data_IF_456244010257
#
_entry.id   IF_456244010257
#
_cell.length_a   1.000
_cell.length_b   1.000
_cell.length_c   1.000
_cell.angle_alpha   90.00
_cell.angle_beta   90.00
_cell.angle_gamma   90.00
#
_symmetry.space_group_name_H-M   'P 1'
#
loop_
_entity.id
_entity.type
_entity.pdbx_description
1 polymer ?
#
# COMPACT_ATOMS: atom_id res chain seq x y z
N UNK A 1 -16.00 -3.27 25.04
CA UNK A 1 -15.82 -3.24 24.25
C UNK A 1 -15.73 -1.77 22.97
N UNK A 2 -17.09 -1.43 23.13
CA UNK A 2 -17.33 0.10 21.83
C UNK A 2 -16.19 1.47 22.82
N UNK A 3 -16.60 1.14 23.86
CA UNK A 3 -15.60 2.29 24.54
C UNK A 3 -14.05 2.47 24.11
N UNK A 4 -13.79 1.23 24.37
CA UNK A 4 -11.86 0.79 23.85
C UNK A 4 -11.68 1.27 22.30
N UNK A 5 -13.07 0.64 21.79
CA UNK A 5 -12.46 0.83 19.99
C UNK A 5 -12.53 2.60 20.44
N UNK A 6 -13.31 3.57 20.58
CA UNK A 6 -13.52 5.21 20.22
C UNK A 6 -12.46 5.65 21.14
N UNK A 7 -11.91 4.75 22.15
CA UNK A 7 -10.66 5.42 22.67
C UNK A 7 -9.34 5.42 21.82
N UNK A 8 -9.61 4.44 21.37
CA UNK A 8 -8.22 3.78 20.41
C UNK A 8 -8.61 3.84 18.65
N UNK A 9 -9.41 4.76 18.66
CA UNK A 9 -10.09 5.01 17.57
C UNK A 9 -9.05 5.71 16.01
N UNK A 10 -7.76 6.78 16.33
CA UNK A 10 -7.46 6.45 15.75
C UNK A 10 -6.24 5.87 15.21
N UNK A 11 -6.26 5.37 16.25
CA UNK A 11 -4.96 4.15 15.72
C UNK A 11 -5.15 2.82 15.01
N UNK A 12 -6.80 3.01 14.77
CA UNK A 12 -7.25 2.06 13.81
C UNK A 12 -7.89 2.52 12.91
N UNK A 13 -7.46 3.47 12.54
CA UNK A 13 -7.70 4.58 11.14
C UNK A 13 -6.45 4.33 10.61
N UNK A 14 -5.31 4.73 11.42
CA UNK A 14 -4.12 4.60 10.43
C UNK A 14 -3.56 3.13 10.61
N UNK A 15 -3.96 2.22 10.98
CA UNK A 15 -4.27 0.91 10.74
C UNK A 15 -4.68 0.45 9.33
N UNK A 16 -6.14 1.07 8.97
CA UNK A 16 -6.96 0.76 8.09
C UNK A 16 -6.18 1.52 6.88
N UNK A 17 -6.11 3.20 7.05
CA UNK A 17 -5.16 3.25 5.94
C UNK A 17 -4.02 2.47 5.30
N UNK A 18 -2.76 1.97 6.49
CA UNK A 18 -1.75 1.32 6.36
C UNK A 18 -1.98 0.22 5.31
N UNK A 19 -3.05 -0.84 5.96
CA UNK A 19 -3.25 -1.77 4.98
C UNK A 19 -3.94 -1.92 3.55
N UNK A 20 -4.82 -0.41 3.31
CA UNK A 20 -4.77 0.06 2.21
C UNK A 20 -3.68 0.11 1.10
N UNK A 21 -2.72 0.84 1.47
CA UNK A 21 -1.25 1.17 0.74
C UNK A 21 -0.37 0.01 0.47
N UNK A 22 -0.72 -1.09 1.70
CA UNK A 22 -0.09 -2.72 1.91
C UNK A 22 -0.60 -3.40 0.96
N UNK A 23 -2.23 -3.35 0.53
CA UNK A 23 -2.95 -3.64 -0.47
C UNK A 23 -2.40 -3.35 -2.05
N UNK A 24 -2.24 -2.18 -2.01
CA UNK A 24 -1.67 -1.27 -3.61
C UNK A 24 -0.32 -1.52 -3.90
N UNK A 25 0.79 -1.95 -2.49
CA UNK A 25 2.01 -2.32 -2.76
C UNK A 25 1.95 -3.98 -3.15
N UNK A 26 1.07 -4.36 -2.79
CA UNK A 26 1.56 -6.35 -2.67
C UNK A 26 0.75 -6.43 -4.45
N UNK A 27 0.06 -5.81 -5.07
CA UNK A 27 -0.38 -6.05 -6.14
C UNK A 27 0.98 -6.07 -7.11
N UNK A 28 1.68 -4.93 -7.01
CA UNK A 28 2.85 -4.52 -8.20
C UNK A 28 3.74 -5.69 -7.50
N UNK A 29 4.17 -6.06 -6.27
CA UNK A 29 5.03 -7.40 -5.80
C UNK A 29 5.13 -8.80 -6.37
N UNK A 30 3.32 -8.52 -6.66
CA UNK A 30 2.90 -10.16 -6.69
C UNK A 30 3.11 -10.38 -8.73
N UNK A 31 3.17 -9.21 -9.28
CA UNK A 31 3.63 -9.08 -10.41
C UNK A 31 5.24 -9.70 -10.65
N UNK A 32 5.79 -9.77 -9.42
CA UNK A 32 7.33 -9.81 -9.55
C UNK A 32 8.17 -7.85 -9.81
N UNK A 33 7.34 -6.80 -9.98
CA UNK A 33 8.27 -5.90 -10.16
C UNK A 33 8.16 -5.52 -8.64
N UNK A 34 9.59 -5.36 -8.37
CA UNK A 34 10.22 -4.20 -7.39
C UNK A 34 9.37 -2.92 -7.19
N UNK A 35 8.69 -2.49 -6.75
CA UNK A 35 8.40 -0.75 -6.81
C UNK A 35 8.68 -0.34 -5.86
N UNK A 36 8.60 0.90 -5.72
CA UNK A 36 8.43 1.90 -4.77
C UNK A 36 6.99 2.92 -5.02
N UNK A 37 6.54 2.63 -5.91
CA UNK A 37 5.67 3.64 -6.66
C UNK A 37 4.61 4.16 -5.59
N UNK A 38 3.83 3.38 -4.88
CA UNK A 38 2.55 3.10 -4.03
C UNK A 38 3.09 5.06 -3.49
N UNK A 39 3.55 5.09 -3.13
CA UNK A 39 4.23 6.65 -2.47
C UNK A 39 3.66 7.68 -2.78
N UNK A 40 4.08 7.53 -4.54
CA UNK A 40 3.83 8.24 -5.17
C UNK A 40 2.14 8.67 -6.02
N UNK A 41 1.71 7.32 -5.99
CA UNK A 41 0.50 7.04 -6.00
C UNK A 41 -0.58 7.73 -4.83
N UNK A 42 -0.40 7.51 -3.66
CA UNK A 42 -0.56 8.18 -2.39
C UNK A 42 -0.32 9.47 -2.69
N UNK A 43 0.70 10.19 -2.68
CA UNK A 43 0.85 11.63 -2.70
C UNK A 43 -0.48 12.15 -4.04
N UNK A 44 -0.18 11.51 -5.30
CA UNK A 44 -1.20 12.22 -6.48
C UNK A 44 -2.65 12.21 -5.55
N UNK A 45 -3.10 11.24 -5.36
CA UNK A 45 -4.31 10.92 -4.57
C UNK A 45 -5.01 11.96 -3.91
N UNK A 46 -3.64 11.79 -2.68
CA UNK A 46 -4.24 12.82 -1.66
C UNK A 46 -4.07 14.55 -2.23
N UNK A 47 -2.88 14.73 -2.82
CA UNK A 47 -3.13 16.48 -3.54
C UNK A 47 -4.23 16.88 -4.62
N UNK A 48 -4.40 15.95 -5.40
CA UNK A 48 -5.73 15.36 -6.21
C UNK A 48 -7.11 15.89 -5.40
N UNK A 49 -7.32 15.21 -3.96
CA UNK A 49 -8.20 14.81 -3.28
C UNK A 49 -8.36 16.52 -2.46
N UNK A 50 -7.34 16.55 -1.87
CA UNK A 50 -7.14 18.10 -1.57
C UNK A 50 -7.36 19.51 -2.24
N UNK A 51 -7.00 18.99 -3.62
CA UNK A 51 -7.25 20.54 -4.87
C UNK A 51 -8.74 20.40 -5.22
N UNK A 52 -9.65 18.81 -4.94
CA UNK A 52 -10.85 19.24 -6.08
C UNK A 52 -11.78 19.54 -5.26
N UNK A 53 -11.82 18.99 -3.31
CA UNK A 53 -12.74 19.67 -2.56
C UNK A 53 -12.63 21.23 -2.32
N UNK A 54 -10.94 21.80 -2.13
CA UNK A 54 -10.62 23.30 -1.62
C UNK A 54 -10.84 24.23 -2.74
N UNK A 55 -10.99 23.78 -4.12
CA UNK A 55 -10.84 24.58 -5.41
C UNK A 55 -12.36 24.42 -5.90
N UNK A 56 -12.46 23.65 -5.99
CA UNK A 56 -13.79 23.05 -6.86
C UNK A 56 -14.93 22.69 -6.20
N UNK A 57 -14.89 22.42 -4.89
CA UNK A 57 -16.29 22.26 -4.27
C UNK A 57 -16.77 21.27 -4.23
N UNK A 58 -16.43 20.19 -4.68
CA UNK A 58 -16.74 18.76 -5.29
C UNK A 58 -17.38 17.67 -3.82
N UNK A 59 -18.24 16.85 -4.15
CA UNK A 59 -18.94 16.41 -3.21
C UNK A 59 -18.07 15.19 -2.63
N UNK A 60 -17.59 14.71 -1.46
CA UNK A 60 -16.84 13.49 -1.49
C UNK A 60 -16.91 12.55 -1.91
N UNK A 61 -17.57 11.74 -2.44
CA UNK A 61 -17.93 10.76 -3.33
C UNK A 61 -17.48 10.72 -4.45
N UNK A 62 -17.81 12.13 -5.26
CA UNK A 62 -16.87 12.43 -6.50
C UNK A 62 -15.62 12.43 -6.27
N UNK A 63 -14.92 13.24 -5.17
CA UNK A 63 -13.57 13.51 -4.91
C UNK A 63 -12.93 11.77 -4.42
N UNK A 64 -13.10 11.14 -4.20
CA UNK A 64 -13.08 9.60 -4.00
C UNK A 64 -12.94 8.56 -5.20
N UNK A 65 -13.58 8.93 -6.21
CA UNK A 65 -13.98 8.54 -7.83
C UNK A 65 -12.56 9.11 -8.63
N UNK A 66 -12.41 10.39 -8.07
CA UNK A 66 -11.32 10.81 -9.02
C UNK A 66 -10.10 10.97 -8.49
N UNK A 67 -9.63 10.73 -7.28
CA UNK A 67 -8.07 10.41 -6.29
C UNK A 67 -8.55 8.66 -7.08
N UNK A 68 -9.12 7.86 -6.72
CA UNK A 68 -9.10 6.55 -7.71
C UNK A 68 -8.67 6.50 -8.74
N UNK A 69 -9.26 7.49 -9.99
CA UNK A 69 -8.75 7.32 -11.13
C UNK A 69 -7.24 7.95 -11.56
N UNK A 70 -7.13 9.35 -11.07
CA UNK A 70 -5.85 9.89 -10.93
C UNK A 70 -4.90 8.37 -10.51
N UNK A 71 -5.08 8.25 -9.50
CA UNK A 71 -4.06 7.14 -9.40
C UNK A 71 -3.92 6.22 -10.31
N UNK A 72 -5.25 5.52 -11.18
CA UNK A 72 -5.49 4.66 -11.94
C UNK A 72 -3.89 5.20 -13.17
N UNK A 73 -4.59 6.65 -13.37
CA UNK A 73 -4.18 6.98 -14.75
C UNK A 73 -2.78 7.30 -14.65
N UNK A 74 -2.37 8.29 -13.31
CA UNK A 74 -0.67 7.62 -12.75
C UNK A 74 -0.18 6.51 -13.31
N UNK A 75 -0.93 5.39 -12.58
CA UNK A 75 -0.19 4.07 -13.02
C UNK A 75 -0.16 3.66 -14.02
N UNK A 76 -0.95 3.82 -14.98
CA UNK A 76 -1.08 3.96 -16.47
C UNK A 76 0.33 4.23 -17.32
N UNK A 77 0.28 5.99 -16.51
CA UNK A 77 1.33 7.10 -17.19
C UNK A 77 2.65 6.42 -17.16
N UNK A 78 3.09 6.02 -15.66
CA UNK A 78 4.33 5.36 -15.17
C UNK A 78 4.78 4.41 -15.47
N UNK A 79 3.98 3.71 -15.90
CA UNK A 79 3.77 2.39 -16.86
C UNK A 79 4.76 1.94 -17.66
N UNK A 80 4.54 3.28 -19.04
CA UNK A 80 5.39 3.31 -19.97
C UNK A 80 7.24 3.00 -20.06
N UNK A 81 7.44 4.04 -19.03
CA UNK A 81 8.80 3.94 -19.00
C UNK A 81 9.46 2.78 -18.10
N UNK A 82 8.92 2.45 -16.95
CA UNK A 82 9.20 1.38 -16.47
C UNK A 82 9.12 -0.17 -17.08
N UNK A 83 8.33 -0.08 -18.15
CA UNK A 83 8.18 -1.46 -18.99
C UNK A 83 9.78 -1.40 -19.65
N UNK A 84 10.78 -1.13 -19.62
CA UNK A 84 11.71 -1.19 -20.28
C UNK A 84 12.86 -1.52 -19.10
N UNK A 85 12.59 -0.98 -17.36
CA UNK A 85 13.17 -1.61 -16.57
C UNK A 85 12.91 -2.69 -16.04
N UNK A 86 13.96 -3.28 -15.38
CA UNK A 86 13.94 -4.84 -14.79
C UNK A 86 14.69 -4.68 -13.33
N UNK A 87 14.26 -5.73 -12.67
CA UNK A 87 14.70 -5.73 -11.55
C UNK A 87 15.10 -4.58 -10.24
N UNK A 88 16.20 -4.17 -10.41
CA UNK A 88 16.84 -3.04 -9.14
C UNK A 88 16.80 -1.50 -9.90
N UNK A 89 16.75 -1.47 -11.06
CA UNK A 89 16.77 -0.13 -11.95
C UNK A 89 15.03 0.12 -11.77
N UNK A 90 14.12 -0.55 -12.29
CA UNK A 90 13.13 -0.05 -11.74
C UNK A 90 12.74 0.01 -10.29
N UNK A 91 13.08 -0.57 -9.02
CA UNK A 91 12.76 0.35 -8.17
C UNK A 91 13.63 1.61 -7.74
N UNK A 92 14.89 1.72 -8.19
CA UNK A 92 15.54 3.17 -8.00
C UNK A 92 14.73 4.04 -9.06
N UNK A 93 14.47 3.67 -10.25
CA UNK A 93 13.37 4.84 -11.28
C UNK A 93 12.23 4.81 -10.24
N UNK A 94 11.40 4.08 -9.58
CA UNK A 94 10.00 4.30 -9.09
C UNK A 94 10.87 5.24 -7.84
N UNK A 95 11.74 4.87 -7.13
CA UNK A 95 12.12 6.08 -5.81
C UNK A 95 12.41 7.39 -6.35
N UNK A 96 13.00 7.67 -7.84
CA UNK A 96 13.29 8.85 -8.53
C UNK A 96 11.50 9.51 -9.24
N UNK A 97 10.66 8.64 -9.00
CA UNK A 97 9.48 9.07 -8.97
C UNK A 97 8.82 9.78 -8.09
N UNK A 98 8.64 9.46 -7.39
CA UNK A 98 8.33 9.16 -5.97
C UNK A 98 8.79 10.79 -5.62
N UNK A 99 10.18 10.99 -5.60
CA UNK A 99 10.99 11.71 -5.07
C UNK A 99 10.76 13.38 -5.95
N UNK A 100 10.67 13.31 -7.34
CA UNK A 100 9.89 14.14 -8.27
C UNK A 100 8.75 14.68 -8.05
N UNK A 101 7.46 13.64 -7.52
CA UNK A 101 5.99 14.05 -6.98
C UNK A 101 6.23 14.89 -5.72
N UNK A 102 7.15 14.70 -4.89
CA UNK A 102 7.40 14.85 -3.46
C UNK A 102 7.92 16.49 -4.18
N UNK A 103 8.77 16.57 -4.67
CA UNK A 103 9.38 17.73 -4.89
C UNK A 103 8.55 19.02 -5.98
N UNK A 104 7.95 18.60 -6.74
CA UNK A 104 6.22 19.41 -7.60
C UNK A 104 5.85 19.23 -6.54
N UNK A 105 5.33 18.74 -5.80
CA UNK A 105 4.50 18.76 -4.53
C UNK A 105 4.95 20.01 -3.48
N UNK A 106 6.14 19.98 -3.44
CA UNK A 106 7.01 21.18 -2.44
C UNK A 106 7.01 22.73 -3.14
N UNK A 107 7.61 23.07 -4.31
CA UNK A 107 7.89 23.29 -5.50
C UNK A 107 6.71 24.59 -6.01
N UNK A 108 5.70 23.49 -6.48
CA UNK A 108 4.30 24.42 -6.67
C UNK A 108 3.36 25.06 -6.06
N UNK A 109 4.33 25.76 -5.03
CA UNK A 109 3.13 26.72 -4.24
C UNK A 109 2.04 27.04 -4.38
N UNK A 110 1.66 27.51 -5.47
CA UNK A 110 0.35 28.12 -6.18
C UNK A 110 -0.59 27.12 -5.81
N UNK A 111 -0.49 25.84 -5.87
CA UNK A 111 -0.98 24.96 -6.26
C UNK A 111 -1.46 24.11 -4.87
N UNK A 112 -0.23 23.68 -4.42
CA UNK A 112 -0.05 22.76 -3.23
C UNK A 112 0.25 23.39 -2.02
N UNK A 113 0.22 24.48 -1.75
CA UNK A 113 1.18 25.23 -0.37
C UNK A 113 2.66 25.13 -0.07
N UNK A 114 3.22 24.10 -1.21
CA UNK A 114 4.61 23.95 -0.92
C UNK A 114 4.62 23.22 0.58
N UNK A 115 6.13 23.62 0.96
CA UNK A 115 6.45 23.06 2.25
C UNK A 115 5.14 22.78 3.47
N UNK A 116 4.49 23.94 3.43
CA UNK A 116 3.56 23.92 4.13
C UNK A 116 2.44 22.98 4.05
N UNK A 117 2.32 22.79 2.69
CA UNK A 117 0.56 21.61 2.45
C UNK A 117 -0.61 22.92 2.41
N UNK A 118 -1.57 21.52 1.94
CA UNK A 118 -2.89 21.74 1.64
C UNK A 118 -3.42 21.95 3.31
N UNK A 119 -3.84 23.09 4.31
CA UNK A 119 -4.63 22.50 5.64
C UNK A 119 -5.98 22.68 5.39
N UNK A 120 -6.63 22.78 6.90
CA UNK A 120 -8.08 22.90 6.87
C UNK A 120 -9.41 22.07 5.88
N UNK A 121 -8.55 20.82 5.80
CA UNK A 121 -9.21 20.07 4.41
C UNK A 121 -10.74 19.86 5.31
N UNK A 122 -11.86 19.78 5.04
CA UNK A 122 -13.34 19.26 5.96
C UNK A 122 -13.40 17.81 5.85
N UNK A 123 -13.17 17.57 7.32
CA UNK A 123 -13.28 15.77 7.41
C UNK A 123 -14.37 15.14 7.18
N UNK A 124 -14.81 14.67 6.15
CA UNK A 124 -15.94 13.98 5.37
C UNK A 124 -15.64 11.72 5.96
N UNK A 125 -14.50 11.42 5.96
CA UNK A 125 -14.00 10.51 5.80
C UNK A 125 -13.83 9.93 7.70
N UNK A 126 -14.55 9.06 7.71
CA UNK A 126 -14.48 8.49 9.47
C UNK A 126 -13.96 6.83 9.15
N UNK A 127 -14.25 5.98 10.36
CA UNK A 127 -13.86 4.61 10.52
C UNK A 127 -14.48 3.97 9.53
N UNK A 128 -15.66 3.78 9.43
CA UNK A 128 -16.89 3.72 8.56
C UNK A 128 -16.54 3.60 7.27
N UNK A 129 -16.22 4.82 6.48
CA UNK A 129 -15.69 4.54 5.12
C UNK A 129 -14.24 4.11 4.84
N UNK A 130 -13.51 4.44 5.87
CA UNK A 130 -11.88 3.57 5.85
C UNK A 130 -12.09 2.02 5.69
N UNK A 131 -13.32 1.65 6.44
CA UNK A 131 -13.22 -0.10 6.86
C UNK A 131 -13.99 -0.99 5.40
N UNK A 132 -15.27 0.03 5.21
CA UNK A 132 -15.81 -0.10 3.38
C UNK A 132 -14.27 -0.32 2.82
N UNK A 133 -13.69 1.06 2.47
CA UNK A 133 -12.64 1.03 1.46
C UNK A 133 -11.74 -0.06 1.45
N UNK A 134 -11.14 -0.46 2.25
CA UNK A 134 -10.19 -1.61 2.65
C UNK A 134 -10.71 -2.93 2.75
N UNK A 135 -12.01 -3.47 2.61
CA UNK A 135 -13.17 -4.79 2.66
C UNK A 135 -12.77 -4.63 0.71
N UNK A 136 -13.71 -3.53 -0.03
CA UNK A 136 -13.63 -3.65 -1.13
C UNK A 136 -12.70 -4.00 -1.87
N UNK A 137 -11.19 -3.02 -1.39
CA UNK A 137 -10.13 -3.48 -2.20
C UNK A 137 -9.18 -4.13 -1.56
N UNK A 138 -9.58 -5.07 -0.54
CA UNK A 138 -8.89 -6.18 0.00
C UNK A 138 -9.83 -7.15 -1.23
N UNK A 139 -10.92 -7.59 -1.40
CA UNK A 139 -11.73 -8.38 -2.18
C UNK A 139 -11.52 -7.84 -3.33
N UNK A 140 -11.14 -7.13 -3.90
CA UNK A 140 -10.64 -6.76 -5.08
C UNK A 140 -9.17 -7.50 -5.41
N UNK A 141 -8.37 -7.23 -4.56
CA UNK A 141 -7.51 -8.13 -4.29
C UNK A 141 -7.35 -9.09 -4.13
N UNK A 142 -8.43 -9.72 -3.54
CA UNK A 142 -8.77 -11.30 -3.87
C UNK A 142 -9.18 -11.52 -4.61
N UNK A 143 -10.04 -11.34 -5.42
CA UNK A 143 -10.36 -11.18 -6.88
C UNK A 143 -9.48 -11.88 -8.10
N UNK A 144 -8.42 -10.31 -8.19
CA UNK A 144 -7.43 -10.62 -9.06
C UNK A 144 -6.33 -11.51 -8.50
N UNK A 145 -6.12 -12.13 -7.37
CA UNK A 145 -5.59 -13.04 -7.15
C UNK A 145 -6.09 -14.55 -7.25
N UNK A 146 -7.20 -14.40 -7.66
CA UNK A 146 -7.70 -15.89 -8.09
C UNK A 146 -8.42 -16.00 -9.12
N UNK A 147 -8.26 -14.63 -10.14
CA UNK A 147 -8.66 -14.85 -11.36
C UNK A 147 -7.67 -14.71 -12.48
N UNK A 148 -7.33 -15.43 -13.41
CA UNK A 148 -6.40 -15.19 -14.75
C UNK A 148 -5.42 -14.36 -14.91
N UNK A 149 -5.61 -12.95 -14.17
CA UNK A 149 -4.44 -12.24 -14.11
C UNK A 149 -3.17 -12.73 -12.93
N UNK A 150 -4.20 -13.13 -11.34
CA UNK A 150 -3.29 -13.19 -10.49
C UNK A 150 -2.53 -14.25 -11.44
N UNK A 151 -2.98 -15.53 -11.84
CA UNK A 151 -1.74 -16.99 -12.55
C UNK A 151 -0.78 -16.08 -13.74
N UNK A 152 -1.23 -15.32 -14.04
CA UNK A 152 0.09 -14.54 -15.31
C UNK A 152 0.88 -13.52 -13.97
N UNK A 153 0.84 -13.15 -13.39
CA UNK A 153 1.06 -12.01 -12.20
C UNK A 153 2.42 -12.95 -11.37
N UNK A 154 1.64 -14.26 -11.08
CA UNK A 154 2.32 -15.61 -10.71
C UNK A 154 3.50 -15.90 -11.50
N UNK A 155 3.04 -16.44 -12.74
CA UNK A 155 4.21 -16.75 -13.50
C UNK A 155 5.16 -15.97 -13.66
N UNK A 156 5.11 -14.50 -14.36
CA UNK A 156 6.07 -13.42 -14.38
C UNK A 156 6.54 -13.23 -13.46
N UNK A 157 6.37 -13.71 -12.16
CA UNK A 157 6.97 -13.43 -11.06
C UNK A 157 8.25 -14.58 -10.54
N UNK A 158 8.34 -16.06 -11.56
CA UNK A 158 8.68 -17.29 -11.77
C UNK A 158 9.92 -16.55 -12.06
N UNK A 159 9.60 -17.10 -13.75
CA UNK A 159 10.74 -16.31 -14.70
C UNK A 159 9.73 -15.69 -15.83
N UNK A 160 10.35 -14.61 -16.11
CA UNK A 160 10.02 -13.45 -17.11
C UNK A 160 9.48 -14.21 -18.57
N UNK A 161 11.17 -14.80 -18.70
CA UNK A 161 11.05 -15.70 -19.89
C UNK A 161 10.40 -16.56 -20.68
N UNK A 162 10.17 -17.69 -19.05
CA UNK A 162 9.53 -18.94 -19.23
C UNK A 162 7.53 -18.15 -19.91
N UNK A 163 6.93 -17.18 -18.45
CA UNK A 163 5.82 -16.78 -19.34
C UNK A 163 5.82 -16.40 -20.32
N UNK A 164 6.69 -15.66 -21.27
CA UNK A 164 6.81 -15.07 -22.58
C UNK A 164 6.55 -16.31 -23.49
N UNK A 165 7.45 -17.83 -23.38
CA UNK A 165 7.45 -18.40 -24.25
C UNK A 165 5.72 -19.29 -23.90
N UNK A 166 4.90 -18.96 -23.11
CA UNK A 166 3.89 -19.10 -22.40
C UNK A 166 2.92 -18.28 -23.55
N UNK A 167 3.17 -16.97 -23.81
CA UNK A 167 2.37 -15.91 -24.65
C UNK A 167 2.21 -14.95 -23.56
N UNK A 168 2.44 -15.54 -22.09
CA UNK A 168 2.33 -14.16 -21.23
C UNK A 168 3.35 -13.18 -21.37
N UNK A 169 2.12 -11.71 -22.40
CA UNK A 169 3.20 -10.34 -22.00
C UNK A 169 3.68 -10.01 -20.65
N UNK A 170 5.10 -9.68 -20.34
CA UNK A 170 5.23 -8.76 -19.69
C UNK A 170 4.37 -7.54 -19.61
N UNK A 171 5.23 -7.08 -20.45
CA UNK A 171 4.34 -5.09 -20.60
C UNK A 171 2.70 -5.30 -19.97
N UNK A 172 1.91 -5.84 -20.81
CA UNK A 172 0.69 -5.13 -20.73
C UNK A 172 0.27 -5.80 -18.91
N UNK A 173 0.71 -7.26 -18.30
CA UNK A 173 0.60 -7.38 -16.93
C UNK A 173 1.20 -6.51 -16.19
N UNK A 174 2.53 -6.05 -16.45
CA UNK A 174 3.05 -4.99 -15.66
C UNK A 174 2.74 -3.62 -15.71
N UNK A 175 1.84 -3.16 -16.66
CA UNK A 175 1.16 -1.92 -16.79
C UNK A 175 -0.40 -1.91 -15.81
N UNK A 176 -0.82 -3.52 -16.44
CA UNK A 176 -2.38 -3.75 -15.21
C UNK A 176 -1.84 -3.81 -13.60
N UNK A 177 -0.62 -4.29 -13.41
CA UNK A 177 -0.01 -3.77 -12.24
C UNK A 177 -0.18 -2.44 -11.04
N UNK A 178 0.53 -1.67 -12.49
CA UNK A 178 0.76 -0.33 -11.56
C UNK A 178 -0.47 -0.02 -11.67
N UNK A 179 -1.48 0.31 -12.43
CA UNK A 179 -2.98 0.55 -13.01
C UNK A 179 -3.40 0.08 -11.59
N UNK A 180 -3.73 -0.67 -11.05
CA UNK A 180 -4.64 -1.36 -10.13
C UNK A 180 -3.98 -0.97 -8.93
N UNK A 181 -2.60 -0.88 -8.79
CA UNK A 181 -1.85 -0.52 -7.52
C UNK A 181 -2.14 0.93 -7.53
N UNK A 182 -1.88 1.79 -8.47
CA UNK A 182 -2.08 3.41 -8.34
C UNK A 182 -3.73 3.84 -8.47
N UNK A 183 -4.13 2.81 -8.80
CA UNK A 183 -5.86 2.88 -8.03
C UNK A 183 -5.98 2.80 -6.35
N UNK A 184 -5.44 2.19 -6.09
CA UNK A 184 -5.76 1.66 -4.33
C UNK A 184 -4.88 2.73 -3.91
N UNK A 185 -3.58 3.18 -4.51
CA UNK A 185 -2.62 4.20 -3.83
C UNK A 185 -3.37 5.45 -3.75
N UNK A 186 -4.24 6.41 -4.99
CA UNK A 186 -4.43 6.95 -4.96
C UNK A 186 -5.77 7.25 -4.18
N UNK A 187 -6.64 6.04 -4.28
CA UNK A 187 -8.02 5.79 -3.39
C UNK A 187 -7.50 6.20 -1.65
N UNK A 188 -6.45 5.44 -1.26
CA UNK A 188 -5.66 5.68 -0.21
C UNK A 188 -5.70 7.11 0.12
N UNK A 189 -4.50 7.16 -0.71
CA UNK A 189 -4.09 8.89 -0.64
C UNK A 189 -5.11 9.84 -0.18
N UNK A 190 -6.09 9.73 -1.01
CA UNK A 190 -7.33 10.91 -1.03
C UNK A 190 -8.06 10.40 0.16
N UNK A 191 -8.45 9.69 0.45
CA UNK A 191 -8.86 8.74 1.75
C UNK A 191 -8.06 9.90 3.32
N UNK A 192 -7.00 9.08 2.80
CA UNK A 192 -5.74 9.92 3.94
C UNK A 192 -5.81 11.43 4.26
N UNK A 193 -6.01 12.44 3.23
CA UNK A 193 -6.30 14.00 2.94
C UNK A 193 -7.38 13.82 3.96
N UNK A 194 -8.30 13.14 3.21
CA UNK A 194 -9.99 13.78 3.99
C UNK A 194 -9.87 13.06 5.56
N UNK A 195 -9.16 12.22 5.97
CA UNK A 195 -8.88 12.21 7.71
C UNK A 195 -7.70 12.86 8.14
N UNK A 196 -6.95 13.34 7.93
CA UNK A 196 -5.71 14.03 8.48
C UNK A 196 -6.06 15.50 8.47
N UNK A 197 -7.04 15.81 7.54
CA UNK A 197 -7.42 17.47 7.57
C UNK A 197 -6.09 18.25 6.88
N UNK A 198 -5.19 17.58 6.79
CA UNK A 198 -3.57 18.39 5.65
C UNK A 198 -2.95 17.41 5.00
N UNK A 199 -2.69 17.77 4.19
CA UNK A 199 -1.50 17.16 3.33
C UNK A 199 -0.24 17.83 3.21
N UNK A 200 0.94 17.00 3.55
CA UNK A 200 2.10 18.22 3.85
C UNK A 200 3.23 16.94 2.21
N UNK A 201 3.82 17.38 1.74
CA UNK A 201 4.64 17.16 0.97
C UNK A 201 5.93 15.92 1.27
N UNK A 202 6.26 16.09 2.37
CA UNK A 202 6.92 14.98 3.29
C UNK A 202 6.59 13.89 3.43
N UNK A 203 5.06 13.97 4.22
CA UNK A 203 4.91 12.43 4.78
C UNK A 203 4.71 11.75 3.92
N UNK A 204 4.54 11.75 2.13
CA UNK A 204 4.40 10.38 1.12
C UNK A 204 6.53 10.69 0.61
N UNK A 205 7.05 10.74 1.39
CA UNK A 205 8.72 10.90 1.15
C UNK A 205 9.54 9.28 1.56
N UNK A 206 10.34 9.37 1.42
CA UNK A 206 11.23 8.51 1.67
C UNK A 206 11.02 7.66 2.49
N UNK A 207 10.50 8.19 4.01
CA UNK A 207 10.02 6.90 5.63
C UNK A 207 8.83 6.62 4.83
N UNK A 208 7.53 6.90 4.29
CA UNK A 208 6.49 6.25 3.68
C UNK A 208 6.90 5.15 2.49
N UNK A 209 7.45 5.03 1.90
CA UNK A 209 8.24 4.16 0.50
C UNK A 209 8.54 3.35 1.75
N UNK A 210 9.86 3.57 2.51
CA UNK A 210 10.05 2.52 3.14
C UNK A 210 9.15 1.67 4.53
N UNK A 211 8.17 2.29 5.08
CA UNK A 211 7.42 1.60 5.76
C UNK A 211 6.42 0.81 4.96
N UNK A 212 5.88 1.23 3.88
CA UNK A 212 4.71 0.90 2.63
C UNK A 212 5.68 -0.69 2.30
N UNK A 213 7.23 -0.39 1.74
CA UNK A 213 7.40 -1.84 1.62
C UNK A 213 7.71 -2.64 2.52
N UNK A 214 7.80 -2.40 3.74
CA UNK A 214 8.27 -3.33 5.00
C UNK A 214 7.21 -3.77 5.42
N UNK A 215 5.71 -2.95 5.42
CA UNK A 215 4.46 -3.27 5.77
C UNK A 215 4.05 -4.94 4.94
N UNK A 216 4.60 -4.72 3.71
CA UNK A 216 4.28 -6.11 2.97
C UNK A 216 5.41 -7.07 2.95
N UNK A 217 7.39 -6.79 3.62
CA UNK A 217 8.11 -7.32 3.48
C UNK A 217 8.04 -8.52 4.69
N UNK A 218 7.54 -7.73 5.83
CA UNK A 218 7.11 -8.12 7.17
C UNK A 218 5.38 -8.70 7.30
N UNK A 219 4.69 -8.57 6.44
CA UNK A 219 3.78 -9.16 6.15
C UNK A 219 3.96 -10.89 5.51
N UNK A 220 4.10 -10.56 4.85
CA UNK A 220 4.48 -11.63 3.64
C UNK A 220 3.50 -11.31 2.32
N UNK A 221 4.14 -11.89 0.87
CA UNK A 221 3.69 -10.92 -0.38
C UNK A 221 2.53 -12.29 -0.78
N UNK A 222 2.57 -13.41 -0.30
CA UNK A 222 2.00 -14.64 -0.76
C UNK A 222 0.08 -14.59 -0.47
N UNK A 223 0.01 -14.40 0.72
CA UNK A 223 -1.21 -14.37 1.31
C UNK A 223 -2.16 -12.83 1.46
N UNK A 224 -3.32 -12.72 1.63
CA UNK A 224 -3.67 -11.57 1.76
C UNK A 224 -4.03 -11.06 3.24
N UNK A 225 -3.97 -11.68 4.44
CA UNK A 225 -3.58 -11.70 5.30
C UNK A 225 -2.10 -11.37 5.74
N UNK A 226 -1.25 -11.66 5.18
CA UNK A 226 0.17 -11.57 5.12
C UNK A 226 -0.06 -9.45 4.91
N UNK A 227 -0.37 -8.39 4.40
CA UNK A 227 -0.49 -7.12 4.14
C UNK A 227 -1.10 -6.53 5.70
N UNK A 228 -2.17 -7.69 5.83
CA UNK A 228 -2.91 -7.26 6.86
C UNK A 228 -2.17 -7.15 8.32
N UNK A 229 -1.11 -8.40 8.65
CA UNK A 229 -0.05 -9.02 9.65
C UNK A 229 0.59 -7.24 10.03
N UNK A 230 1.47 -7.21 8.46
CA UNK A 230 2.70 -6.32 8.72
C UNK A 230 2.23 -4.70 8.68
N UNK A 231 1.07 -4.43 8.38
CA UNK A 231 0.24 -3.07 8.82
C UNK A 231 -0.28 -2.83 10.05
N UNK A 232 -0.56 -4.57 10.91
CA UNK A 232 -0.81 -4.21 12.21
C UNK A 232 0.66 -3.92 12.98
N UNK A 233 1.47 -4.75 12.42
CA UNK A 233 2.46 -4.42 13.37
C UNK A 233 3.57 -2.91 13.40
N UNK A 234 3.50 -2.18 12.07
CA UNK A 234 4.02 -1.14 11.29
C UNK A 234 2.98 -0.26 12.17
N UNK A 235 1.83 -0.59 12.68
CA UNK A 235 1.00 0.57 13.09
C UNK A 235 0.67 0.52 14.40
N UNK A 236 0.84 -0.46 15.41
CA UNK A 236 0.58 -0.88 16.83
C UNK A 236 1.98 -0.80 17.31
N UNK A 237 2.98 -1.31 16.74
CA UNK A 237 4.23 -1.33 17.37
C UNK A 237 4.51 0.23 17.92
N UNK A 238 5.01 1.04 16.82
CA UNK A 238 4.90 2.38 17.51
C UNK A 238 4.25 3.31 18.37
N UNK A 239 2.80 2.45 18.30
CA UNK A 239 2.39 3.19 19.31
C UNK A 239 2.45 2.54 20.58
N UNK A 240 2.26 1.38 21.00
CA UNK A 240 2.95 0.61 22.20
C UNK A 240 3.80 1.66 22.60
N UNK A 241 5.29 1.81 22.06
CA UNK A 241 6.32 2.95 22.33
C UNK A 241 5.82 4.48 22.29
N UNK A 242 4.89 4.95 22.29
CA UNK A 242 4.03 5.92 23.08
C UNK A 242 5.41 6.54 23.83
N UNK A 243 5.16 5.91 25.22
CA UNK A 243 5.76 6.49 26.22
C UNK A 243 6.98 6.87 26.05
N UNK A 244 7.76 6.17 25.31
CA UNK A 244 9.30 6.50 24.91
C UNK A 244 9.29 7.74 23.31
N UNK A 245 9.04 8.74 23.96
CA UNK A 245 8.31 10.08 22.88
C UNK A 245 9.57 10.54 22.27
N UNK A 246 10.35 11.19 23.10
CA UNK A 246 11.28 11.29 22.58
C UNK A 246 12.52 10.71 22.01
N UNK A 247 12.75 9.32 21.90
CA UNK A 247 13.77 8.42 21.14
C UNK A 247 12.76 7.87 20.16
N UNK A 248 11.15 8.19 19.55
CA UNK A 248 10.92 7.32 18.62
C UNK A 248 11.18 7.42 17.29
N UNK A 249 11.86 8.13 16.53
CA UNK A 249 12.54 7.21 15.24
C UNK A 249 13.80 6.44 15.51
N UNK A 250 14.46 6.49 16.45
CA UNK A 250 15.60 5.35 17.01
C UNK A 250 14.90 4.30 17.75
N UNK A 251 13.79 4.29 18.18
CA UNK A 251 13.28 3.27 18.41
C UNK A 251 12.40 2.44 17.41
N UNK A 252 12.06 3.09 16.15
CA UNK A 252 10.96 2.49 15.27
C UNK A 252 11.62 2.17 14.63
N UNK A 253 13.79 2.60 14.54
CA UNK A 253 14.44 2.24 13.04
C UNK A 253 14.84 0.97 13.75
N UNK A 254 15.46 0.85 15.45
CA UNK A 254 15.93 -0.38 16.32
C UNK A 254 14.62 -1.68 15.83
N UNK A 255 12.96 -1.37 16.27
CA UNK A 255 12.29 -2.19 15.87
C UNK A 255 12.08 -2.98 14.71
N UNK A 256 12.51 -1.86 13.37
CA UNK A 256 12.43 -2.08 12.18
C UNK A 256 13.30 -3.36 11.55
N UNK A 257 14.72 -3.17 12.40
CA UNK A 257 16.03 -3.54 12.01
C UNK A 257 15.65 -5.39 12.41
N UNK A 258 15.48 -5.52 14.03
CA UNK A 258 15.09 -6.31 14.38
C UNK A 258 13.90 -7.18 14.13
N UNK A 259 12.89 -6.64 13.53
CA UNK A 259 11.85 -7.18 12.96
C UNK A 259 12.36 -7.92 11.64
N UNK A 260 13.55 -7.05 10.65
CA UNK A 260 13.41 -7.52 9.44
C UNK A 260 14.87 -8.76 9.87
N UNK A 261 15.26 -8.53 10.67
CA UNK A 261 16.41 -9.69 11.39
C UNK A 261 15.78 -10.93 11.56
N UNK A 262 14.63 -10.96 12.94
CA UNK A 262 14.39 -11.77 13.23
C UNK A 262 12.90 -12.71 12.72
N UNK A 263 12.18 -12.05 11.24
CA UNK A 263 11.42 -12.26 10.80
C UNK A 263 11.58 -12.34 9.02
N UNK A 264 13.02 -13.03 8.31
CA UNK A 264 12.88 -12.83 7.28
C UNK A 264 11.86 -12.91 5.92
N UNK A 265 10.78 -14.36 6.66
CA UNK A 265 9.99 -14.67 5.59
C UNK A 265 8.96 -14.31 5.61
N UNK A 266 8.66 -12.85 6.60
CA UNK A 266 7.10 -12.15 6.91
C UNK A 266 6.87 -13.05 7.84
N UNK A 267 5.89 -12.60 8.94
CA UNK A 267 5.51 -12.98 10.08
C UNK A 267 3.87 -13.88 9.25
N UNK A 268 3.64 -13.35 8.52
CA UNK A 268 2.42 -13.82 8.50
C UNK A 268 2.68 -15.21 7.04
N UNK A 269 3.89 -15.28 6.84
CA UNK A 269 4.19 -16.45 5.54
C UNK A 269 4.51 -17.30 6.36
N UNK A 270 5.80 -17.14 7.13
CA UNK A 270 5.81 -18.35 8.37
C UNK A 270 4.46 -19.00 9.13
N UNK A 271 3.62 -17.68 9.61
CA UNK A 271 2.86 -18.26 10.52
C UNK A 271 1.29 -18.99 9.37
N UNK A 272 1.49 -18.98 8.32
CA UNK A 272 0.89 -20.05 6.89
C UNK A 272 1.19 -21.05 7.13
N UNK A 273 2.95 -20.75 6.49
CA UNK A 273 3.65 -21.91 6.65
C UNK A 273 3.18 -23.17 7.85
N UNK A 274 3.32 -22.77 9.47
CA UNK A 274 3.15 -23.67 10.33
C UNK A 274 1.85 -23.83 10.35
N UNK A 275 0.80 -23.45 9.79
CA UNK A 275 -0.55 -23.65 9.92
C UNK A 275 -0.84 -24.91 8.70
N UNK A 276 -0.39 -24.93 7.67
CA UNK A 276 -0.44 -25.53 6.45
C UNK A 276 0.59 -26.92 7.11
N UNK A 277 1.48 -26.73 7.72
CA UNK A 277 2.20 -28.19 8.07
C UNK A 277 1.15 -28.81 9.16
N UNK A 278 0.39 -28.14 10.20
CA UNK A 278 0.02 -28.57 11.25
C UNK A 278 -1.40 -28.62 10.26
N UNK A 279 -2.09 -28.54 9.39
CA UNK A 279 -3.17 -29.04 8.66
C UNK A 279 -3.06 -30.17 8.23
N UNK A 280 -1.40 -30.65 7.16
CA UNK A 280 -1.86 -31.55 6.49
C UNK A 280 -0.41 -33.04 7.39
N UNK A 281 0.12 -32.34 8.44
CA UNK A 281 0.05 -33.49 9.66
C UNK A 281 -1.82 -33.86 10.42
N UNK A 282 -2.66 -33.41 10.72
CA UNK A 282 -3.61 -33.34 11.03
C UNK A 282 -4.53 -34.28 9.97
N UNK A 283 -4.42 -33.98 8.70
CA UNK A 283 -4.85 -35.14 7.50
C UNK A 283 -3.78 -36.28 7.56
N UNK A 284 -2.86 -36.10 7.48
CA UNK A 284 -1.77 -37.59 7.75
C UNK A 284 -2.18 -38.20 8.74
N UNK A 285 -2.78 -38.08 10.20
CA UNK A 285 -2.88 -39.11 11.24
C UNK A 285 -4.32 -39.18 11.42
N UNK A 286 -5.84 -38.45 10.45
CA UNK A 286 -6.54 -38.90 10.41
C UNK A 286 -7.34 -39.42 9.05
N UNK A 287 -6.70 -40.39 8.19
CA UNK A 287 -7.14 -40.90 7.06
C UNK A 287 -8.75 -41.30 6.38
N UNK A 288 -9.72 -41.52 7.51
CA UNK A 288 -10.82 -41.81 7.37
C UNK A 288 -11.74 -41.00 7.69
N UNK A 289 -12.22 -40.48 6.95
CA UNK A 289 -13.65 -39.97 6.93
C UNK A 289 -14.31 -39.42 5.73
N UNK A 290 -14.30 -39.76 4.48
CA UNK A 290 -15.28 -39.65 2.90
C UNK A 290 -16.58 -40.06 4.15
#
# INVERSE_FOLDING_TARGET
MMEFLRSNQPVFDFFLLALGFAYSQQIVLRCGVFSLATAAFAALGAYASALLLTRFGLPAYLDIAAALLIGALAGWLVSVPLAHLRGVYQAIATLGLVEVIVSLALYAEPLTGGAVGLNSLPKLVGTPTLLVAVLVTGYLVHAVSGSGLGRSFDALRQDEMVAASLGVSSRKNHALAFVLSGAIGGLFGGLQALYAYSVQPTQFGFAFMVASLTAIILGGRRSLLGPAIGAAILTLLPELARPLAEYRPLVNGVILILVVVFLPQGAGDTLFAALRQRRARRRAVNPGTV
#
